data_IF_704635077853
#
_entry.id   IF_704635077853
#
_cell.length_a   1.000
_cell.length_b   1.000
_cell.length_c   1.000
_cell.angle_alpha   90.00
_cell.angle_beta   90.00
_cell.angle_gamma   90.00
#
_symmetry.space_group_name_H-M   'P 1'
#
loop_
_entity.id
_entity.type
_entity.pdbx_description
1 polymer ?
#
# COMPACT_ATOMS: atom_id res chain seq x y z
N UNK A 1 -19.44 2.11 35.55
CA UNK A 1 -19.74 3.05 34.58
C UNK A 1 -18.41 2.88 33.65
N UNK A 2 -18.73 2.27 32.38
CA UNK A 2 -17.62 2.03 31.50
C UNK A 2 -17.11 3.36 30.70
N UNK A 3 -16.31 4.28 30.64
CA UNK A 3 -15.46 5.64 30.56
C UNK A 3 -16.10 5.11 28.55
N UNK A 4 -16.60 6.13 28.49
CA UNK A 4 -17.27 5.51 26.20
C UNK A 4 -15.70 6.15 25.92
N UNK A 5 -14.70 5.64 25.16
CA UNK A 5 -13.84 6.10 24.09
C UNK A 5 -14.24 6.88 23.26
N UNK A 6 -13.55 8.31 23.27
CA UNK A 6 -13.99 9.26 21.97
C UNK A 6 -13.26 8.75 21.25
N UNK A 7 -14.12 8.86 20.18
CA UNK A 7 -14.42 8.53 18.90
C UNK A 7 -12.84 9.65 18.08
N UNK A 8 -11.89 9.06 17.34
CA UNK A 8 -10.93 10.35 17.07
C UNK A 8 -11.68 11.32 15.93
N UNK A 9 -11.53 12.26 15.73
CA UNK A 9 -12.25 13.46 15.25
C UNK A 9 -11.25 13.18 13.83
N UNK A 10 -12.11 12.97 12.82
CA UNK A 10 -11.93 12.86 11.85
C UNK A 10 -11.81 13.73 10.54
N UNK A 11 -10.44 14.15 10.48
CA UNK A 11 -10.25 15.42 9.93
C UNK A 11 -11.03 15.31 8.38
N UNK A 12 -11.67 16.69 8.41
CA UNK A 12 -12.39 16.36 6.79
C UNK A 12 -11.28 16.53 5.76
N UNK A 13 -11.22 15.58 4.80
CA UNK A 13 -10.46 15.33 3.57
C UNK A 13 -10.76 16.66 2.45
N UNK A 14 -10.64 17.40 3.10
CA UNK A 14 -10.96 18.46 2.10
C UNK A 14 -10.16 18.81 0.95
N UNK A 15 -10.47 17.71 -0.42
CA UNK A 15 -9.67 17.74 -1.35
C UNK A 15 -9.10 19.37 -2.25
N UNK A 16 -7.93 19.88 -1.93
CA UNK A 16 -7.22 21.03 -1.99
C UNK A 16 -7.16 21.52 -3.50
N UNK A 17 -7.30 20.01 -4.40
CA UNK A 17 -8.04 20.45 -5.81
C UNK A 17 -9.48 21.42 -5.87
N UNK A 18 -10.31 20.50 -5.69
CA UNK A 18 -11.48 20.85 -5.42
C UNK A 18 -11.58 22.53 -4.85
N UNK A 19 -11.05 22.66 -3.82
CA UNK A 19 -11.33 24.12 -3.47
C UNK A 19 -10.89 24.76 -4.18
N UNK A 20 -9.55 24.53 -5.10
CA UNK A 20 -8.95 25.28 -5.54
C UNK A 20 -9.68 25.72 -7.17
N UNK A 21 -10.49 25.11 -7.36
CA UNK A 21 -11.20 24.92 -8.82
C UNK A 21 -12.53 25.70 -8.05
N UNK A 22 -13.27 25.78 -7.56
CA UNK A 22 -14.64 26.57 -6.84
C UNK A 22 -13.79 27.75 -6.67
N UNK A 23 -12.42 28.44 -5.71
CA UNK A 23 -12.10 29.32 -5.24
C UNK A 23 -11.68 30.28 -7.15
N UNK A 24 -11.11 29.45 -7.47
CA UNK A 24 -10.68 30.13 -9.39
C UNK A 24 -12.10 30.34 -9.77
N UNK A 25 -13.30 30.07 -9.90
CA UNK A 25 -14.43 29.79 -10.14
C UNK A 25 -15.18 31.29 -9.72
N UNK A 26 -14.99 31.63 -8.23
CA UNK A 26 -15.74 32.34 -7.64
C UNK A 26 -14.86 33.41 -8.11
N UNK A 27 -13.54 33.53 -8.03
CA UNK A 27 -12.48 34.78 -8.23
C UNK A 27 -12.95 35.33 -9.69
N UNK A 28 -13.13 34.69 -10.88
CA UNK A 28 -13.58 34.70 -12.44
C UNK A 28 -14.70 35.43 -12.05
N UNK A 29 -15.64 35.38 -11.47
CA UNK A 29 -17.24 36.41 -11.17
C UNK A 29 -16.61 37.51 -10.73
N UNK A 30 -15.85 37.77 -10.03
CA UNK A 30 -15.28 39.05 -9.30
C UNK A 30 -14.33 40.18 -9.80
N UNK A 31 -14.10 40.24 -10.87
CA UNK A 31 -13.01 40.34 -11.96
C UNK A 31 -13.85 41.40 -13.06
N UNK A 32 -15.18 40.75 -13.44
CA UNK A 32 -15.76 42.21 -14.57
C UNK A 32 -17.22 41.23 -14.78
N UNK A 33 -17.93 41.38 -14.00
CA UNK A 33 -19.93 41.37 -14.89
C UNK A 33 -20.42 42.42 -14.50
N UNK A 34 -19.62 43.58 -14.36
CA UNK A 34 -19.86 45.10 -13.96
C UNK A 34 -20.73 45.66 -15.07
N UNK A 35 -21.26 45.00 -16.62
CA UNK A 35 -21.92 45.89 -17.45
C UNK A 35 -22.59 45.04 -18.13
N UNK A 36 -23.60 44.37 -17.66
CA UNK A 36 -25.10 43.76 -18.29
C UNK A 36 -24.72 44.36 -19.98
N UNK A 37 -24.47 43.92 -21.16
CA UNK A 37 -24.05 44.25 -22.72
C UNK A 37 -25.37 44.33 -23.06
N UNK A 38 -26.59 45.32 -23.00
CA UNK A 38 -27.57 45.39 -23.39
C UNK A 38 -26.82 45.01 -24.81
N UNK A 39 -26.18 43.90 -25.54
CA UNK A 39 -25.90 43.33 -26.41
C UNK A 39 -27.27 42.67 -27.29
N UNK A 40 -28.03 43.49 -27.41
CA UNK A 40 -29.29 43.33 -28.33
C UNK A 40 -28.39 42.45 -29.39
N UNK A 41 -29.26 41.46 -29.99
CA UNK A 41 -28.54 40.27 -31.11
C UNK A 41 -28.22 41.41 -32.30
N UNK A 42 -27.20 41.68 -32.73
CA UNK A 42 -26.96 42.65 -33.66
C UNK A 42 -27.61 42.92 -35.21
N UNK A 43 -28.36 41.28 -35.18
CA UNK A 43 -29.05 41.42 -36.21
C UNK A 43 -30.38 42.61 -36.26
N UNK A 44 -30.86 42.35 -35.13
CA UNK A 44 -31.98 43.47 -34.69
C UNK A 44 -31.65 44.92 -35.11
N UNK A 45 -30.34 45.24 -34.44
CA UNK A 45 -30.34 47.16 -34.51
C UNK A 45 -29.96 47.56 -36.05
N UNK A 46 -29.50 46.24 -36.97
CA UNK A 46 -29.39 46.41 -38.57
C UNK A 46 -30.85 46.64 -39.00
N UNK A 47 -31.82 45.99 -37.98
CA UNK A 47 -33.43 46.02 -39.02
C UNK A 47 -33.94 47.35 -39.12
N UNK A 48 -33.66 48.33 -37.80
CA UNK A 48 -34.54 49.50 -37.32
C UNK A 48 -34.06 50.65 -38.33
N UNK A 49 -32.59 50.19 -39.16
CA UNK A 49 -32.32 51.30 -40.07
C UNK A 49 -32.91 51.41 -41.60
N UNK A 50 -33.27 50.17 -41.84
CA UNK A 50 -33.60 49.89 -43.41
C UNK A 50 -35.32 50.74 -43.69
N UNK A 51 -35.98 50.47 -42.31
CA UNK A 51 -37.16 51.46 -42.67
C UNK A 51 -37.38 52.63 -43.17
N UNK A 52 -37.62 53.13 -44.03
CA UNK A 52 -37.95 54.83 -44.13
C UNK A 52 -38.89 55.26 -43.65
N UNK A 53 -38.43 56.59 -42.93
CA UNK A 53 -39.20 57.20 -41.78
C UNK A 53 -40.40 57.65 -42.19
N UNK A 54 -40.39 57.67 -43.48
CA UNK A 54 -41.89 58.41 -44.16
C UNK A 54 -42.55 56.80 -44.52
N UNK A 55 -41.92 55.49 -44.59
CA UNK A 55 -43.22 54.58 -45.00
C UNK A 55 -44.57 54.33 -43.90
N UNK A 56 -45.56 54.82 -44.25
CA UNK A 56 -46.62 55.09 -43.49
C UNK A 56 -47.21 53.29 -42.98
N UNK A 57 -46.85 53.49 -41.40
CA UNK A 57 -47.22 51.97 -40.86
C UNK A 57 -48.74 51.69 -41.30
N UNK A 58 -49.08 50.92 -42.22
CA UNK A 58 -50.15 50.30 -42.98
C UNK A 58 -50.53 49.07 -41.60
N UNK A 59 -51.59 50.20 -41.04
CA UNK A 59 -52.37 49.08 -39.93
C UNK A 59 -52.32 47.35 -40.38
N UNK A 60 -51.63 47.01 -40.16
CA UNK A 60 -51.56 45.28 -40.88
C UNK A 60 -53.33 44.50 -39.88
N UNK A 61 -53.52 45.17 -38.95
CA UNK A 61 -54.64 44.70 -38.30
C UNK A 61 -55.30 44.33 -39.30
N UNK A 62 -55.53 44.86 -40.15
CA UNK A 62 -57.16 44.96 -41.27
C UNK A 62 -56.82 43.52 -41.95
N UNK A 63 -55.77 43.14 -42.38
CA UNK A 63 -55.61 41.94 -42.70
C UNK A 63 -54.99 40.67 -42.49
N UNK A 64 -55.43 40.83 -40.91
CA UNK A 64 -55.95 39.37 -40.10
C UNK A 64 -57.14 39.20 -39.87
N UNK A 65 -57.84 39.87 -40.31
CA UNK A 65 -59.47 40.00 -39.96
C UNK A 65 -60.06 39.11 -41.10
N UNK A 66 -59.51 38.47 -42.03
CA UNK A 66 -60.22 37.47 -42.88
C UNK A 66 -60.86 36.35 -42.31
N UNK A 67 -61.70 36.35 -41.88
CA UNK A 67 -62.71 35.14 -41.53
C UNK A 67 -62.55 33.96 -41.58
N UNK A 68 -62.23 33.75 -42.46
CA UNK A 68 -61.19 32.09 -43.35
C UNK A 68 -59.65 31.49 -42.52
N UNK A 69 -58.95 32.99 -41.58
CA UNK A 69 -58.15 32.96 -41.24
C UNK A 69 -58.35 32.81 -39.63
N UNK A 70 -59.62 32.82 -39.04
CA UNK A 70 -59.89 33.35 -37.79
C UNK A 70 -60.19 32.00 -36.67
N UNK A 71 -60.68 30.82 -37.60
CA UNK A 71 -60.57 29.23 -37.21
C UNK A 71 -59.86 29.11 -37.37
N UNK A 72 -58.99 28.71 -35.25
CA UNK A 72 -57.77 28.13 -35.22
C UNK A 72 -57.54 26.34 -35.60
N UNK A 73 -56.73 25.82 -36.80
CA UNK A 73 -56.48 24.96 -36.83
C UNK A 73 -56.04 24.14 -35.66
N UNK A 74 -57.07 23.39 -34.47
CA UNK A 74 -57.01 22.65 -33.56
C UNK A 74 -55.90 21.20 -33.76
N UNK A 75 -54.44 20.94 -33.74
CA UNK A 75 -54.32 20.05 -33.80
C UNK A 75 -54.94 18.56 -33.20
N UNK A 76 -55.38 17.53 -33.80
CA UNK A 76 -56.28 16.43 -33.05
C UNK A 76 -56.03 15.95 -32.03
N UNK A 77 -57.14 15.82 -30.89
CA UNK A 77 -56.60 15.06 -29.75
C UNK A 77 -55.71 14.26 -29.74
N UNK A 78 -54.53 13.78 -28.58
CA UNK A 78 -54.03 12.48 -28.62
C UNK A 78 -54.05 11.39 -27.76
N UNK A 79 -55.22 11.71 -27.11
CA UNK A 79 -56.20 11.07 -26.20
C UNK A 79 -56.85 10.11 -26.71
N UNK A 80 -56.52 8.47 -26.43
CA UNK A 80 -57.19 7.20 -27.09
C UNK A 80 -58.78 7.06 -26.88
N UNK A 81 -59.33 6.73 -28.17
CA UNK A 81 -60.70 6.37 -28.02
C UNK A 81 -61.04 5.52 -27.12
N UNK A 82 -60.62 4.78 -26.36
CA UNK A 82 -60.54 4.29 -25.43
C UNK A 82 -61.20 5.16 -23.63
N UNK A 83 -60.66 6.08 -24.29
CA UNK A 83 -60.55 7.10 -22.68
C UNK A 83 -61.63 8.20 -23.04
N UNK A 84 -62.41 7.98 -24.27
CA UNK A 84 -63.08 9.03 -24.40
C UNK A 84 -64.44 9.01 -24.25
N UNK A 85 -64.68 10.35 -23.70
CA UNK A 85 -66.16 10.18 -22.55
C UNK A 85 -67.47 10.55 -23.51
N UNK A 86 -68.58 9.96 -23.78
CA UNK A 86 -69.91 9.90 -24.85
C UNK A 86 -70.78 10.37 -23.32
N UNK A 87 -71.39 11.14 -24.06
CA UNK A 87 -72.91 11.89 -23.20
C UNK A 87 -74.39 11.20 -23.65
N UNK A 88 -74.44 10.05 -23.15
CA UNK A 88 -76.34 9.94 -23.75
C UNK A 88 -77.34 10.70 -23.79
N UNK A 89 -78.02 10.45 -24.70
CA UNK A 89 -79.07 11.53 -24.96
C UNK A 89 -80.38 11.01 -25.49
N UNK A 90 -81.54 11.49 -25.71
CA UNK A 90 -82.33 10.69 -26.81
C UNK A 90 -82.69 11.57 -28.05
N UNK A 91 -81.68 12.41 -28.12
CA UNK A 91 -81.78 13.48 -29.39
C UNK A 91 -80.03 14.08 -29.63
N UNK A 92 -79.88 13.88 -30.81
CA UNK A 92 -78.61 14.20 -31.28
C UNK A 92 -78.25 15.78 -30.59
N UNK A 93 -77.11 15.91 -29.83
CA UNK A 93 -76.91 17.10 -29.16
C UNK A 93 -76.16 18.11 -30.47
N UNK A 94 -74.58 17.33 -30.83
CA UNK A 94 -74.13 17.74 -32.18
C UNK A 94 -74.10 16.86 -33.49
N UNK A 95 -72.97 17.58 -34.59
CA UNK A 95 -72.78 16.79 -35.68
C UNK A 95 -72.21 15.65 -35.18
N UNK A 96 -71.13 15.81 -34.00
CA UNK A 96 -70.23 14.69 -33.82
C UNK A 96 -71.36 13.43 -33.22
N UNK A 97 -72.94 13.87 -32.97
CA UNK A 97 -73.46 12.93 -32.40
C UNK A 97 -73.66 11.28 -33.31
N UNK A 98 -73.30 9.75 -32.64
CA UNK A 98 -73.40 8.48 -33.13
C UNK A 98 -74.72 8.00 -32.66
N UNK A 99 -75.47 7.51 -33.38
CA UNK A 99 -76.65 6.56 -32.80
C UNK A 99 -75.81 5.31 -32.15
N UNK A 100 -76.38 4.88 -31.60
CA UNK A 100 -75.99 3.01 -30.62
C UNK A 100 -77.26 2.45 -30.97
N UNK A 101 -77.56 1.67 -31.41
CA UNK A 101 -78.28 0.22 -31.25
C UNK A 101 -78.93 -0.44 -29.96
N UNK A 102 -77.80 -0.47 -28.89
CA UNK A 102 -77.27 -1.47 -28.11
C UNK A 102 -78.32 -1.02 -26.81
N UNK A 103 -78.20 0.49 -27.03
CA UNK A 103 -79.28 1.30 -25.93
C UNK A 103 -80.38 1.95 -26.47
N UNK A 104 -80.24 2.37 -27.64
CA UNK A 104 -81.40 2.80 -28.10
C UNK A 104 -81.07 4.27 -28.31
N UNK A 105 -79.88 4.96 -27.96
CA UNK A 105 -79.58 6.13 -27.67
C UNK A 105 -78.46 7.05 -28.57
N UNK A 106 -78.24 8.31 -28.88
CA UNK A 106 -77.48 9.19 -29.10
C UNK A 106 -76.26 9.69 -28.32
N UNK A 107 -74.95 9.24 -28.36
CA UNK A 107 -73.82 9.16 -27.79
C UNK A 107 -73.27 10.68 -28.78
N UNK A 108 -72.82 11.68 -27.86
CA UNK A 108 -72.35 12.62 -28.15
C UNK A 108 -71.15 12.89 -27.45
N UNK A 109 -69.99 12.90 -28.50
CA UNK A 109 -68.09 12.80 -27.52
C UNK A 109 -68.21 14.14 -27.02
N UNK A 110 -68.49 14.32 -25.45
CA UNK A 110 -68.19 15.55 -24.81
C UNK A 110 -66.75 15.45 -24.41
N UNK A 111 -65.51 14.57 -24.37
CA UNK A 111 -64.37 14.67 -24.20
C UNK A 111 -63.96 13.46 -24.38
N UNK A 112 -62.49 13.66 -25.80
CA UNK A 112 -62.47 15.11 -25.89
C UNK A 112 -62.90 15.99 -26.87
N UNK A 113 -63.19 17.28 -26.60
CA UNK A 113 -64.43 18.08 -26.98
C UNK A 113 -63.49 19.10 -28.45
N UNK A 114 -63.83 19.03 -29.43
CA UNK A 114 -63.76 19.85 -30.56
C UNK A 114 -63.76 21.06 -30.84
N UNK A 115 -64.13 21.51 -29.44
CA UNK A 115 -64.47 23.04 -29.02
C UNK A 115 -63.58 23.39 -27.91
N UNK A 116 -62.29 22.82 -27.39
CA UNK A 116 -61.73 22.55 -25.64
C UNK A 116 -61.66 23.86 -25.04
N UNK A 117 -62.87 25.04 -24.96
CA UNK A 117 -62.47 26.22 -24.01
C UNK A 117 -63.82 25.91 -22.81
N UNK A 118 -63.88 24.92 -22.90
CA UNK A 118 -64.84 25.10 -21.45
C UNK A 118 -64.10 24.63 -19.77
N UNK A 119 -64.69 25.05 -19.22
CA UNK A 119 -64.32 24.87 -17.76
C UNK A 119 -64.28 23.42 -17.54
N UNK A 120 -65.98 22.73 -18.42
CA UNK A 120 -66.09 21.02 -18.53
C UNK A 120 -65.02 20.55 -18.90
N UNK A 121 -63.95 20.77 -19.80
CA UNK A 121 -63.24 20.37 -20.81
C UNK A 121 -61.78 20.28 -19.86
N UNK A 122 -61.28 21.27 -18.81
CA UNK A 122 -60.47 21.11 -17.91
C UNK A 122 -60.54 20.20 -16.44
N UNK A 123 -61.59 20.09 -16.38
CA UNK A 123 -62.24 19.03 -15.31
C UNK A 123 -62.06 17.81 -15.59
N UNK A 124 -62.24 17.70 -17.37
CA UNK A 124 -62.57 16.30 -17.13
C UNK A 124 -61.33 15.91 -17.84
N UNK A 125 -60.14 16.54 -18.05
CA UNK A 125 -58.75 16.26 -18.69
C UNK A 125 -58.03 16.18 -17.20
N UNK A 126 -58.11 16.88 -16.23
CA UNK A 126 -57.80 16.71 -14.70
C UNK A 126 -58.06 15.54 -14.56
N UNK A 127 -59.43 14.83 -14.56
CA UNK A 127 -59.94 13.68 -13.62
C UNK A 127 -59.13 12.17 -14.80
N UNK A 128 -59.13 12.65 -15.93
CA UNK A 128 -58.11 11.65 -16.80
C UNK A 128 -56.42 11.67 -16.66
N UNK A 129 -56.13 12.58 -16.33
CA UNK A 129 -54.50 12.63 -15.60
C UNK A 129 -54.85 11.55 -14.25
N UNK A 130 -55.56 12.04 -13.63
CA UNK A 130 -55.94 11.68 -12.39
C UNK A 130 -55.55 10.19 -12.11
N UNK A 131 -56.63 9.63 -13.01
CA UNK A 131 -57.04 8.30 -13.80
C UNK A 131 -55.79 7.54 -13.92
N UNK A 132 -55.24 7.89 -14.79
CA UNK A 132 -54.34 7.34 -15.57
C UNK A 132 -53.01 7.34 -14.96
N UNK A 133 -52.70 8.36 -13.82
CA UNK A 133 -51.19 8.21 -12.81
C UNK A 133 -51.85 7.39 -12.13
N UNK A 134 -53.01 7.40 -11.31
CA UNK A 134 -53.33 6.07 -10.74
C UNK A 134 -53.00 4.94 -11.23
N UNK A 135 -53.47 4.36 -12.31
CA UNK A 135 -53.21 3.28 -12.98
C UNK A 135 -51.54 3.30 -13.23
N UNK A 136 -50.76 4.02 -13.60
CA UNK A 136 -49.13 3.84 -14.12
C UNK A 136 -48.60 4.12 -12.03
N UNK A 137 -49.00 4.48 -11.04
CA UNK A 137 -48.57 4.46 -10.21
C UNK A 137 -48.49 3.09 -9.62
N UNK A 138 -49.29 1.79 -9.98
CA UNK A 138 -49.07 0.78 -9.61
C UNK A 138 -47.56 0.28 -10.10
N UNK A 139 -46.73 0.43 -11.31
CA UNK A 139 -45.84 0.33 -12.06
C UNK A 139 -44.89 1.59 -12.23
N UNK A 140 -44.17 1.88 -11.33
CA UNK A 140 -43.23 2.94 -11.07
C UNK A 140 -42.10 3.09 -11.71
N UNK A 141 -42.46 3.26 -13.28
CA UNK A 141 -41.18 3.39 -14.34
C UNK A 141 -41.81 4.95 -14.98
N UNK A 142 -40.38 5.76 -14.36
CA UNK A 142 -40.63 6.81 -15.03
C UNK A 142 -40.78 7.05 -16.64
N UNK A 143 -40.34 6.08 -16.84
CA UNK A 143 -40.64 5.81 -18.49
C UNK A 143 -42.05 5.95 -18.83
N UNK A 144 -43.26 5.49 -18.33
CA UNK A 144 -44.41 5.35 -18.36
C UNK A 144 -45.15 6.50 -18.79
N UNK A 145 -44.75 7.59 -17.12
CA UNK A 145 -45.52 8.30 -17.09
C UNK A 145 -44.89 9.98 -18.25
N UNK A 146 -43.99 9.71 -18.71
CA UNK A 146 -43.56 10.71 -19.34
C UNK A 146 -44.52 10.88 -21.02
N UNK A 147 -44.84 9.85 -21.53
CA UNK A 147 -46.11 10.04 -22.29
C UNK A 147 -47.37 10.49 -22.03
N UNK A 148 -48.27 10.35 -21.08
CA UNK A 148 -48.88 10.70 -20.40
C UNK A 148 -49.50 11.60 -19.98
N UNK A 149 -47.84 12.32 -19.38
CA UNK A 149 -47.93 13.86 -19.18
C UNK A 149 -47.61 14.51 -20.82
N UNK A 150 -47.11 13.98 -21.76
CA UNK A 150 -47.27 14.72 -23.14
C UNK A 150 -48.43 14.99 -23.46
N UNK A 151 -49.74 13.59 -23.47
CA UNK A 151 -50.57 13.69 -23.97
C UNK A 151 -51.30 14.65 -23.35
N UNK A 152 -51.69 15.04 -21.91
CA UNK A 152 -52.06 15.94 -21.02
C UNK A 152 -51.82 17.39 -21.61
N UNK A 153 -50.70 17.53 -21.58
CA UNK A 153 -49.75 18.97 -22.25
C UNK A 153 -50.39 19.04 -23.95
N UNK A 154 -50.34 18.10 -24.62
CA UNK A 154 -50.67 18.81 -25.62
C UNK A 154 -52.60 18.95 -26.00
N UNK A 155 -53.26 18.31 -24.88
CA UNK A 155 -54.94 18.47 -24.60
C UNK A 155 -54.36 20.31 -24.11
N UNK A 156 -53.94 20.57 -23.01
CA UNK A 156 -53.87 21.71 -22.56
C UNK A 156 -53.35 22.73 -23.51
N UNK A 157 -52.43 22.74 -24.37
CA UNK A 157 -52.15 23.37 -25.90
C UNK A 157 -53.22 23.61 -26.80
N UNK A 158 -54.16 22.45 -27.11
CA UNK A 158 -55.59 22.50 -27.53
C UNK A 158 -56.01 23.14 -26.93
N UNK A 159 -56.59 23.29 -25.76
CA UNK A 159 -57.28 24.47 -25.19
C UNK A 159 -57.16 25.49 -25.21
N UNK A 160 -55.59 26.03 -24.95
CA UNK A 160 -55.28 27.13 -25.19
C UNK A 160 -55.20 28.21 -26.48
N UNK A 161 -54.65 27.15 -27.37
CA UNK A 161 -54.50 27.71 -28.99
C UNK A 161 -56.34 27.53 -29.46
N UNK A 162 -57.03 27.22 -29.09
CA UNK A 162 -58.64 27.62 -29.00
C UNK A 162 -58.99 29.03 -28.49
N UNK A 163 -58.05 29.57 -27.46
CA UNK A 163 -58.28 30.60 -27.05
C UNK A 163 -57.69 31.68 -27.91
N UNK A 164 -56.22 31.19 -27.76
CA UNK A 164 -54.94 32.53 -28.44
C UNK A 164 -54.30 31.84 -28.61
N UNK A 165 -54.59 31.61 -30.19
CA UNK A 165 -53.33 30.45 -31.37
C UNK A 165 -51.77 31.15 -30.98
N UNK A 166 -51.79 32.15 -30.93
CA UNK A 166 -50.26 32.47 -30.52
C UNK A 166 -49.75 32.02 -29.24
N UNK A 167 -50.63 32.26 -28.07
CA UNK A 167 -50.29 31.40 -27.15
C UNK A 167 -49.88 29.99 -26.83
N UNK A 168 -50.96 29.55 -27.80
CA UNK A 168 -50.64 27.82 -27.61
C UNK A 168 -49.78 27.41 -28.58
N UNK A 169 -48.92 28.07 -29.62
CA UNK A 169 -47.86 27.91 -30.53
C UNK A 169 -46.87 28.32 -29.61
N UNK A 170 -46.68 28.92 -28.81
CA UNK A 170 -45.55 29.67 -27.43
C UNK A 170 -45.59 28.55 -26.94
N UNK A 171 -46.56 28.30 -25.55
CA UNK A 171 -46.59 27.00 -25.37
C UNK A 171 -45.93 25.93 -25.72
N UNK A 172 -46.57 25.47 -26.89
CA UNK A 172 -45.76 24.83 -27.44
C UNK A 172 -44.37 24.25 -27.81
N UNK A 173 -44.06 25.55 -28.47
CA UNK A 173 -42.45 25.36 -28.26
C UNK A 173 -41.53 25.44 -27.17
N UNK A 174 -42.13 26.11 -26.30
CA UNK A 174 -41.30 26.10 -24.58
C UNK A 174 -41.75 24.60 -23.99
N UNK A 175 -42.56 23.85 -24.51
CA UNK A 175 -42.62 22.19 -24.42
C UNK A 175 -41.70 21.53 -24.93
N UNK A 176 -41.10 22.18 -26.36
CA UNK A 176 -40.31 21.07 -27.38
C UNK A 176 -39.47 21.12 -26.64
N UNK A 177 -38.70 22.40 -26.36
CA UNK A 177 -37.37 23.16 -26.14
C UNK A 177 -37.33 22.31 -24.30
N UNK A 178 -38.31 22.36 -23.82
CA UNK A 178 -38.56 21.15 -22.16
C UNK A 178 -37.89 20.28 -22.85
N UNK A 179 -38.47 19.47 -23.34
CA UNK A 179 -38.61 17.67 -23.78
C UNK A 179 -36.87 17.46 -24.53
N UNK A 180 -36.41 18.45 -25.28
CA UNK A 180 -35.08 18.37 -25.66
C UNK A 180 -34.38 18.46 -25.07
N UNK A 181 -33.98 19.24 -23.61
CA UNK A 181 -33.35 19.80 -22.89
C UNK A 181 -33.58 18.58 -21.69
N UNK A 182 -34.61 18.11 -21.22
CA UNK A 182 -34.43 17.04 -20.64
C UNK A 182 -34.05 15.30 -21.17
N UNK A 183 -33.95 15.40 -22.43
CA UNK A 183 -33.46 14.12 -23.23
C UNK A 183 -31.81 14.30 -23.31
N UNK A 184 -31.22 15.40 -23.84
CA UNK A 184 -29.77 16.08 -23.49
C UNK A 184 -29.03 15.61 -21.71
N UNK A 185 -30.06 15.69 -21.00
CA UNK A 185 -29.76 15.74 -19.18
C UNK A 185 -30.06 14.22 -19.08
N UNK A 186 -30.85 13.57 -19.60
CA UNK A 186 -31.02 12.00 -19.63
C UNK A 186 -29.83 11.29 -20.08
N UNK A 187 -29.47 11.73 -21.62
CA UNK A 187 -28.47 10.85 -22.48
C UNK A 187 -26.95 11.16 -21.78
N UNK A 188 -26.86 12.91 -21.28
CA UNK A 188 -25.90 12.89 -20.55
C UNK A 188 -25.39 11.90 -19.09
N UNK A 189 -26.43 11.64 -18.17
CA UNK A 189 -27.22 10.85 -17.06
C UNK A 189 -26.60 9.47 -17.96
N UNK A 190 -27.06 8.65 -18.60
CA UNK A 190 -27.05 7.49 -19.00
C UNK A 190 -25.35 7.14 -19.50
N UNK A 191 -24.97 8.41 -20.28
CA UNK A 191 -23.50 8.24 -20.25
C UNK A 191 -22.13 8.38 -19.32
N UNK A 192 -22.95 9.32 -18.22
CA UNK A 192 -21.90 9.26 -16.87
C UNK A 192 -22.17 7.86 -16.35
N UNK A 193 -23.42 7.56 -16.28
CA UNK A 193 -23.47 6.36 -15.79
C UNK A 193 -22.96 5.08 -16.15
N UNK A 194 -22.91 5.23 -17.37
CA UNK A 194 -21.48 4.17 -18.31
C UNK A 194 -20.45 3.91 -17.88
N UNK A 195 -19.75 4.98 -17.99
CA UNK A 195 -18.43 5.43 -17.92
C UNK A 195 -18.13 5.65 -16.01
N UNK A 196 -18.61 5.77 -15.28
CA UNK A 196 -18.85 5.04 -13.93
C UNK A 196 -19.03 3.51 -13.61
N UNK A 197 -19.31 2.57 -14.35
CA UNK A 197 -19.95 1.71 -14.73
C UNK A 197 -18.44 0.31 -15.07
N UNK A 198 -17.80 1.30 -15.99
CA UNK A 198 -16.64 0.47 -16.48
C UNK A 198 -15.44 1.08 -15.82
N UNK A 199 -14.87 2.22 -14.78
CA UNK A 199 -14.46 2.50 -14.27
C UNK A 199 -14.61 1.38 -12.99
N UNK A 200 -15.54 1.47 -12.47
CA UNK A 200 -15.69 0.46 -10.94
C UNK A 200 -15.95 -0.79 -11.46
N UNK A 201 -15.69 -1.56 -12.56
CA UNK A 201 -15.07 -2.51 -13.01
C UNK A 201 -13.36 -2.45 -14.02
N UNK A 202 -12.69 -1.69 -13.78
CA UNK A 202 -11.31 -1.77 -14.03
C UNK A 202 -10.76 -1.39 -12.57
N UNK A 203 -11.47 -0.96 -11.50
CA UNK A 203 -10.88 -0.69 -9.90
C UNK A 203 -11.19 -2.52 -9.59
N UNK A 204 -12.68 -3.11 -9.54
CA UNK A 204 -12.72 -4.27 -9.33
C UNK A 204 -11.87 -5.46 -10.00
N UNK A 205 -11.39 -5.03 -11.01
CA UNK A 205 -10.25 -6.28 -11.60
C UNK A 205 -8.88 -5.72 -10.84
N UNK A 206 -8.37 -4.56 -10.95
CA UNK A 206 -7.41 -4.04 -10.17
C UNK A 206 -7.15 -4.80 -8.82
N UNK A 207 -8.46 -4.50 -7.72
CA UNK A 207 -8.57 -5.41 -6.86
C UNK A 207 -9.09 -6.72 -6.63
N UNK A 208 -8.99 -7.26 -7.63
CA UNK A 208 -8.95 -9.24 -7.77
C UNK A 208 -7.55 -9.28 -8.11
N UNK A 209 -6.26 -8.56 -9.09
CA UNK A 209 -5.15 -9.05 -8.86
C UNK A 209 -4.16 -8.37 -7.46
N UNK A 210 -4.66 -7.77 -6.86
CA UNK A 210 -3.99 -7.55 -5.74
C UNK A 210 -4.37 -8.18 -4.44
N UNK A 211 -5.57 -9.07 -5.05
CA UNK A 211 -6.21 -9.73 -3.78
C UNK A 211 -5.78 -11.35 -4.17
N UNK A 212 -4.98 -11.77 -5.45
CA UNK A 212 -4.18 -12.70 -5.76
C UNK A 212 -2.88 -12.26 -5.75
N UNK A 213 -2.01 -11.53 -5.66
CA UNK A 213 -0.41 -11.35 -5.42
C UNK A 213 -0.66 -11.57 -3.63
N UNK A 214 -1.41 -11.04 -3.16
CA UNK A 214 -1.54 -11.89 -1.53
C UNK A 214 -1.64 -12.94 -0.74
N UNK A 215 -2.57 -13.51 -1.84
CA UNK A 215 -2.39 -15.05 -1.52
C UNK A 215 -1.18 -15.69 -2.40
N UNK A 216 -0.71 -15.51 -3.47
CA UNK A 216 0.61 -16.12 -3.81
C UNK A 216 1.57 -15.23 -2.77
N UNK A 217 1.45 -14.48 -2.33
CA UNK A 217 3.20 -13.94 -0.98
C UNK A 217 2.34 -14.73 -0.07
N UNK A 218 1.55 -15.01 0.44
CA UNK A 218 1.08 -15.52 2.06
C UNK A 218 1.10 -17.22 1.55
N UNK A 219 1.28 -18.00 0.48
CA UNK A 219 1.84 -19.02 0.02
C UNK A 219 3.10 -19.42 -0.26
N UNK A 220 3.80 -18.04 -0.68
CA UNK A 220 5.37 -18.32 -1.02
C UNK A 220 6.24 -17.89 0.16
N UNK A 221 5.92 -17.20 1.10
CA UNK A 221 6.64 -16.94 2.45
C UNK A 221 6.90 -17.89 3.08
N UNK A 222 6.35 -19.02 3.79
CA UNK A 222 6.40 -20.06 4.47
C UNK A 222 7.51 -20.66 3.58
N UNK A 223 7.48 -21.37 2.48
CA UNK A 223 8.75 -21.75 1.90
C UNK A 223 9.68 -21.31 1.83
N UNK A 224 9.98 -19.50 1.49
CA UNK A 224 11.01 -19.05 1.94
C UNK A 224 11.40 -18.79 3.14
N UNK A 225 11.27 -18.75 4.30
CA UNK A 225 11.11 -19.09 6.04
C UNK A 225 11.82 -20.27 5.92
N UNK A 226 10.85 -21.19 5.54
CA UNK A 226 11.75 -22.88 5.59
C UNK A 226 12.80 -23.00 4.60
N UNK A 227 12.81 -22.45 4.04
CA UNK A 227 14.34 -22.67 2.98
C UNK A 227 15.38 -22.34 4.02
N UNK A 228 15.13 -20.74 4.41
CA UNK A 228 16.12 -20.09 5.26
C UNK A 228 16.57 -20.85 6.65
N UNK A 229 15.69 -21.24 7.10
CA UNK A 229 15.58 -22.15 8.52
C UNK A 229 16.70 -23.28 8.28
N UNK A 230 16.18 -23.76 7.43
CA UNK A 230 16.62 -25.66 6.94
C UNK A 230 18.31 -25.16 6.45
N UNK A 231 18.76 -23.24 5.67
CA UNK A 231 19.81 -23.32 5.39
C UNK A 231 20.76 -22.81 6.99
N UNK A 232 20.00 -22.18 7.38
CA UNK A 232 20.85 -21.87 8.92
C UNK A 232 21.38 -22.79 9.41
N UNK A 233 20.11 -23.90 10.11
CA UNK A 233 20.17 -24.93 10.78
C UNK A 233 21.30 -25.58 10.10
N UNK A 234 21.92 -26.03 8.54
CA UNK A 234 23.19 -26.58 8.60
C UNK A 234 24.28 -25.83 8.52
N UNK A 235 23.95 -24.31 8.36
CA UNK A 235 25.68 -23.78 8.90
C UNK A 235 25.58 -23.76 10.24
N UNK A 236 24.85 -23.83 11.10
CA UNK A 236 24.91 -23.58 12.63
C UNK A 236 25.66 -25.31 12.77
N UNK A 237 25.13 -26.47 11.98
CA UNK A 237 25.41 -28.07 12.32
C UNK A 237 27.15 -27.93 11.90
N UNK A 238 26.93 -27.30 10.93
CA UNK A 238 28.42 -27.30 10.17
C UNK A 238 29.61 -26.92 11.19
N UNK A 239 29.48 -25.98 11.46
CA UNK A 239 29.91 -24.70 12.50
C UNK A 239 30.03 -25.76 13.94
N UNK A 240 29.11 -26.24 14.11
CA UNK A 240 29.07 -26.95 15.75
C UNK A 240 30.28 -28.52 15.95
N UNK A 241 30.07 -28.71 14.40
CA UNK A 241 30.92 -29.96 13.84
C UNK A 241 32.62 -29.38 14.09
N UNK A 242 32.42 -28.33 13.32
CA UNK A 242 34.13 -28.09 13.32
C UNK A 242 34.47 -27.74 14.79
N UNK A 243 33.85 -26.82 15.45
CA UNK A 243 34.20 -26.51 17.14
C UNK A 243 34.38 -27.57 17.96
N UNK A 244 33.53 -28.67 17.51
CA UNK A 244 33.78 -30.19 18.27
C UNK A 244 35.10 -30.86 17.56
N UNK A 245 35.55 -30.95 16.32
CA UNK A 245 36.51 -30.94 16.39
C UNK A 245 37.79 -30.76 16.53
N UNK A 246 37.65 -29.29 16.37
CA UNK A 246 38.74 -28.24 17.17
C UNK A 246 38.88 -28.38 18.48
N UNK A 247 38.00 -28.42 19.55
CA UNK A 247 38.27 -28.64 20.83
C UNK A 247 38.90 -30.79 20.94
N UNK A 248 38.39 -31.56 19.96
CA UNK A 248 39.24 -32.78 19.96
C UNK A 248 40.67 -32.76 19.56
N UNK A 249 40.71 -32.09 18.74
CA UNK A 249 42.22 -31.93 18.22
C UNK A 249 43.37 -31.50 19.38
N UNK A 250 43.03 -30.20 20.25
CA UNK A 250 43.51 -28.89 21.18
C UNK A 250 43.22 -30.64 22.35
N UNK A 251 42.34 -31.27 22.54
CA UNK A 251 42.34 -32.58 23.91
C UNK A 251 43.42 -33.36 23.46
N UNK A 252 43.83 -33.99 22.08
CA UNK A 252 44.60 -34.60 21.60
C UNK A 252 45.93 -34.00 21.91
N UNK A 253 46.43 -32.86 21.33
CA UNK A 253 47.70 -31.96 21.72
C UNK A 253 47.64 -32.03 23.19
N UNK A 254 47.04 -31.25 23.69
CA UNK A 254 47.24 -31.22 25.33
C UNK A 254 47.71 -32.74 26.35
N UNK A 255 47.00 -33.77 25.58
CA UNK A 255 47.31 -35.42 26.16
C UNK A 255 49.03 -35.84 25.95
N UNK A 256 49.08 -35.24 24.24
CA UNK A 256 50.28 -35.60 23.60
C UNK A 256 51.26 -34.47 24.46
N UNK A 257 51.33 -33.16 24.56
CA UNK A 257 52.01 -32.57 25.68
C UNK A 257 52.52 -32.85 26.94
N UNK A 258 51.22 -33.33 27.82
CA UNK A 258 50.94 -33.89 28.93
C UNK A 258 51.99 -35.35 29.47
N UNK A 259 51.95 -35.85 28.38
CA UNK A 259 52.90 -37.43 28.13
C UNK A 259 54.28 -37.01 28.37
N UNK A 260 54.61 -35.99 26.82
CA UNK A 260 55.85 -35.67 26.76
C UNK A 260 56.38 -35.10 28.11
N UNK A 261 55.89 -34.41 28.84
CA UNK A 261 56.12 -33.60 29.93
C UNK A 261 56.84 -35.22 31.21
N UNK A 262 55.31 -35.37 30.68
CA UNK A 262 55.36 -36.90 32.06
C UNK A 262 57.16 -38.01 31.37
N UNK A 263 57.06 -38.04 30.36
CA UNK A 263 58.51 -38.87 29.71
C UNK A 263 59.66 -37.80 29.78
N UNK A 264 59.39 -36.66 29.78
CA UNK A 264 60.89 -35.50 29.87
C UNK A 264 61.11 -35.94 31.43
N UNK A 265 60.32 -35.51 32.81
CA UNK A 265 60.40 -35.81 34.09
C UNK A 265 60.92 -37.21 34.38
N UNK A 266 60.29 -38.19 34.20
CA UNK A 266 60.82 -39.26 34.12
C UNK A 266 62.43 -39.73 33.72
N UNK A 267 62.92 -38.85 32.34
CA UNK A 267 64.03 -39.27 32.05
C UNK A 267 65.06 -38.14 32.84
N UNK A 268 64.70 -36.99 33.59
CA UNK A 268 65.35 -36.07 34.04
C UNK A 268 65.47 -36.97 35.83
N UNK A 269 64.96 -37.43 36.46
CA UNK A 269 64.41 -38.30 37.39
C UNK A 269 65.65 -39.24 37.08
N UNK A 270 65.59 -39.99 36.37
CA UNK A 270 66.86 -40.82 35.90
C UNK A 270 68.10 -40.69 35.51
N UNK A 271 68.23 -39.52 34.58
CA UNK A 271 69.61 -38.69 34.92
C UNK A 271 69.91 -37.89 36.36
N UNK A 272 68.95 -37.29 36.99
CA UNK A 272 69.22 -36.80 38.17
C UNK A 272 68.45 -36.75 39.43
N UNK A 273 68.43 -38.27 40.09
CA UNK A 273 68.20 -38.46 41.05
C UNK A 273 67.51 -37.54 42.23
N UNK A 274 68.86 -36.17 42.09
CA UNK A 274 69.18 -35.57 42.99
C UNK A 274 68.40 -33.92 42.92
N UNK A 275 67.97 -34.56 42.00
CA UNK A 275 66.96 -32.60 40.99
C UNK A 275 66.11 -31.96 42.15
N UNK A 276 65.23 -33.27 42.43
CA UNK A 276 64.22 -33.01 43.23
C UNK A 276 64.44 -31.87 44.60
N UNK A 277 65.92 -31.96 45.10
CA UNK A 277 66.76 -31.28 46.17
C UNK A 277 67.39 -30.10 45.74
N UNK A 278 67.20 -30.00 44.81
CA UNK A 278 67.85 -28.08 43.51
C UNK A 278 67.00 -27.75 42.92
N UNK A 279 65.94 -28.43 42.36
CA UNK A 279 64.75 -27.52 41.49
C UNK A 279 64.53 -26.00 42.14
N UNK A 280 64.18 -25.99 43.28
CA UNK A 280 63.74 -25.11 43.72
C UNK A 280 64.86 -23.97 44.67
N UNK A 281 66.08 -24.58 44.60
CA UNK A 281 67.31 -23.73 45.37
C UNK A 281 67.49 -22.66 44.74
N UNK A 282 68.23 -21.85 45.58
CA UNK A 282 68.61 -20.12 45.03
C UNK A 282 69.33 -20.06 44.00
N UNK A 283 69.69 -21.18 43.02
CA UNK A 283 70.59 -20.75 41.91
C UNK A 283 69.77 -20.80 41.35
N UNK A 284 68.60 -21.31 41.31
CA UNK A 284 67.33 -20.87 40.07
C UNK A 284 67.16 -19.48 40.14
N UNK A 285 67.54 -18.53 41.18
CA UNK A 285 67.14 -17.12 40.94
C UNK A 285 68.70 -16.55 40.47
N UNK A 286 69.89 -17.33 40.07
CA UNK A 286 71.03 -16.60 39.09
C UNK A 286 70.87 -17.26 37.84
N UNK A 287 69.99 -18.04 37.18
CA UNK A 287 69.53 -18.23 35.85
C UNK A 287 68.61 -17.27 35.70
N UNK A 288 68.84 -16.47 34.07
CA UNK A 288 67.85 -15.91 33.58
C UNK A 288 66.70 -16.17 33.12
N UNK A 289 65.36 -15.90 34.46
CA UNK A 289 64.16 -16.01 34.37
C UNK A 289 63.43 -15.67 32.60
N UNK A 290 62.80 -16.73 32.39
CA UNK A 290 62.11 -16.14 31.43
C UNK A 290 60.71 -16.17 32.04
N UNK A 291 60.11 -14.76 31.27
CA UNK A 291 59.10 -14.55 32.63
C UNK A 291 57.90 -15.21 31.62
N UNK A 292 57.76 -16.69 32.27
CA UNK A 292 56.17 -16.83 31.80
C UNK A 292 55.71 -17.11 33.33
N UNK A 293 54.87 -16.39 33.86
CA UNK A 293 54.31 -15.51 34.73
C UNK A 293 53.11 -17.55 35.00
N UNK A 294 52.69 -17.90 35.80
CA UNK A 294 52.17 -18.88 36.64
C UNK A 294 52.74 -18.39 38.02
N UNK A 295 51.59 -18.12 38.72
CA UNK A 295 51.13 -17.62 39.84
C UNK A 295 51.12 -18.85 41.05
N UNK A 296 51.81 -18.79 41.84
CA UNK A 296 51.90 -20.11 42.64
C UNK A 296 51.01 -20.25 43.89
N UNK A 297 50.84 -21.96 44.02
CA UNK A 297 49.82 -22.29 44.45
C UNK A 297 50.60 -23.71 44.78
N UNK A 298 51.24 -23.61 46.02
CA UNK A 298 52.07 -24.65 46.45
C UNK A 298 52.80 -24.55 47.84
N UNK A 299 51.73 -23.99 48.92
CA UNK A 299 52.74 -23.95 50.28
C UNK A 299 52.12 -25.48 51.03
N UNK A 300 52.21 -26.77 50.95
CA UNK A 300 52.28 -27.20 52.42
C UNK A 300 52.63 -28.69 51.72
N UNK A 301 53.60 -28.78 52.77
CA UNK A 301 53.76 -30.66 52.90
C UNK A 301 54.81 -31.27 51.93
N UNK A 302 56.06 -31.40 52.58
CA UNK A 302 56.92 -32.65 52.62
C UNK A 302 58.32 -32.04 53.58
N UNK A 303 58.10 -32.56 55.05
CA UNK A 303 59.18 -32.79 56.29
C UNK A 303 59.63 -34.26 55.89
N UNK A 304 60.92 -34.28 55.68
CA UNK A 304 61.99 -35.42 56.25
C UNK A 304 62.23 -36.47 55.31
N UNK A 305 62.88 -36.76 54.37
CA UNK A 305 63.83 -37.64 54.14
C UNK A 305 65.13 -36.88 53.71
N UNK A 306 66.41 -37.01 54.12
CA UNK A 306 67.58 -37.04 53.59
C UNK A 306 67.70 -35.28 52.85
N UNK A 307 68.10 -34.78 54.04
CA UNK A 307 68.62 -33.36 54.00
C UNK A 307 70.34 -32.93 53.09
N UNK A 308 70.70 -33.47 52.18
CA UNK A 308 71.78 -33.50 51.13
C UNK A 308 71.53 -31.84 51.03
N UNK A 309 72.43 -30.84 51.34
CA UNK A 309 72.28 -29.80 50.68
C UNK A 309 72.21 -29.44 49.27
N UNK A 310 71.35 -28.56 48.85
CA UNK A 310 71.14 -28.45 47.19
C UNK A 310 72.34 -28.69 46.37
N UNK A 311 73.26 -28.15 46.70
CA UNK A 311 74.75 -27.73 46.58
C UNK A 311 75.75 -29.57 46.31
N UNK A 312 75.40 -30.08 47.14
CA UNK A 312 75.74 -31.37 47.65
C UNK A 312 74.89 -32.31 46.79
N UNK A 313 73.95 -32.11 46.66
CA UNK A 313 73.18 -33.15 45.42
C UNK A 313 73.47 -33.24 43.86
N UNK A 314 73.26 -31.65 43.48
CA UNK A 314 73.83 -31.39 42.44
C UNK A 314 75.35 -32.12 42.37
N UNK A 315 76.13 -32.07 43.17
CA UNK A 315 78.03 -32.31 42.98
C UNK A 315 77.30 -33.84 42.64
N UNK A 316 76.59 -34.32 43.48
CA UNK A 316 76.85 -35.84 43.35
C UNK A 316 76.36 -36.53 41.98
N UNK A 317 75.24 -35.41 41.50
CA UNK A 317 74.61 -36.07 40.02
C UNK A 317 75.55 -35.79 38.94
N UNK A 318 76.18 -34.34 39.04
CA UNK A 318 77.25 -34.29 38.16
C UNK A 318 78.73 -35.21 38.23
N UNK A 319 78.89 -35.42 39.42
CA UNK A 319 79.80 -36.03 39.32
C UNK A 319 79.58 -37.93 39.25
N UNK A 320 78.04 -38.26 39.34
CA UNK A 320 77.72 -39.06 38.54
C UNK A 320 77.55 -39.47 36.83
N UNK A 321 77.47 -38.01 36.50
CA UNK A 321 77.13 -38.00 35.13
C UNK A 321 78.63 -37.94 34.45
N UNK A 322 79.67 -37.68 35.33
CA UNK A 322 80.91 -37.83 34.66
C UNK A 322 81.97 -39.20 34.68
N UNK A 323 81.48 -39.82 35.62
CA UNK A 323 81.91 -41.09 35.91
C UNK A 323 81.38 -42.06 34.78
N UNK A 324 80.14 -41.44 34.58
CA UNK A 324 79.35 -42.01 33.32
C UNK A 324 79.86 -42.03 31.97
N UNK A 325 80.83 -40.96 31.80
CA UNK A 325 81.36 -40.84 30.12
C UNK A 325 82.88 -41.40 30.80
N UNK A 326 83.76 -41.70 29.00
CA UNK A 326 84.67 -42.65 28.86
C UNK A 326 85.56 -41.32 29.34
N UNK A 327 86.85 -41.81 29.47
CA UNK A 327 87.54 -40.83 30.66
C UNK A 327 87.99 -39.53 28.98
N UNK A 328 88.12 -40.19 28.06
CA UNK A 328 88.63 -38.86 27.05
C UNK A 328 87.09 -37.83 26.90
N UNK A 329 86.46 -38.16 27.02
CA UNK A 329 84.94 -37.30 26.99
C UNK A 329 85.14 -36.26 28.69
N UNK A 330 85.61 -37.00 29.34
CA UNK A 330 85.61 -36.20 30.51
C UNK A 330 86.43 -35.23 30.35
N UNK A 331 87.61 -35.14 30.06
CA UNK A 331 89.02 -34.90 29.44
C UNK A 331 88.32 -33.74 28.73
N UNK A 332 87.86 -33.18 27.46
CA UNK A 332 87.25 -32.89 26.87
C UNK A 332 86.25 -31.66 27.46
N UNK A 333 85.25 -32.17 28.59
CA UNK A 333 84.26 -31.44 29.20
C UNK A 333 84.81 -31.05 30.61
N UNK A 334 85.97 -31.32 31.09
CA UNK A 334 87.21 -30.82 32.01
C UNK A 334 87.94 -29.61 31.69
N UNK A 335 88.45 -29.60 29.74
CA UNK A 335 88.91 -28.56 29.81
C UNK A 335 87.93 -27.47 29.28
N UNK A 336 86.70 -27.63 28.78
CA UNK A 336 85.44 -27.11 28.23
C UNK A 336 85.17 -26.38 29.51
N UNK A 337 84.87 -26.76 30.61
CA UNK A 337 84.28 -26.21 31.89
C UNK A 337 85.89 -25.04 32.70
N UNK A 338 87.06 -25.25 32.28
CA UNK A 338 88.07 -24.72 32.65
C UNK A 338 88.10 -23.29 32.13
N UNK A 339 87.71 -23.44 30.84
CA UNK A 339 87.28 -22.27 30.20
C UNK A 339 86.31 -20.87 30.62
N UNK A 340 85.55 -21.91 31.16
CA UNK A 340 83.92 -21.13 31.89
C UNK A 340 84.33 -20.50 33.03
N UNK A 341 85.25 -21.18 33.81
CA UNK A 341 85.36 -20.83 35.16
C UNK A 341 86.83 -19.98 35.11
N UNK A 342 87.52 -20.12 34.11
CA UNK A 342 88.49 -19.08 33.89
C UNK A 342 87.83 -17.76 33.13
N UNK A 343 86.54 -17.61 32.81
CA UNK A 343 86.20 -16.48 32.51
C UNK A 343 86.57 -15.74 30.97
N UNK A 344 86.35 -16.39 30.27
CA UNK A 344 86.40 -16.23 28.80
C UNK A 344 85.11 -16.18 28.82
N UNK A 345 84.32 -14.98 27.79
CA UNK A 345 83.17 -14.09 27.40
C UNK A 345 82.46 -14.95 26.74
N UNK A 346 81.69 -15.58 26.76
CA UNK A 346 80.51 -16.61 26.07
C UNK A 346 80.68 -15.18 24.42
N UNK A 347 81.60 -14.83 23.49
CA UNK A 347 81.10 -14.55 22.36
C UNK A 347 79.69 -14.78 21.92
N UNK A 348 79.28 -13.69 21.89
CA UNK A 348 77.59 -13.51 21.14
C UNK A 348 77.07 -14.37 19.94
N UNK A 349 76.22 -15.63 20.84
CA UNK A 349 76.08 -16.24 19.52
C UNK A 349 74.85 -14.69 18.80
N UNK A 350 75.60 -15.21 17.49
CA UNK A 350 74.74 -14.24 16.55
C UNK A 350 73.22 -14.27 16.68
N UNK A 351 72.54 -13.60 17.05
CA UNK A 351 70.73 -13.40 16.13
C UNK A 351 70.43 -13.62 14.93
N UNK A 352 69.99 -15.02 14.50
CA UNK A 352 69.46 -15.25 13.66
C UNK A 352 69.03 -14.19 12.72
N UNK A 353 69.28 -14.08 11.44
CA UNK A 353 67.94 -13.22 10.84
C UNK A 353 66.48 -12.79 10.95
N UNK A 354 66.25 -12.03 11.40
CA UNK A 354 64.68 -12.24 11.85
C UNK A 354 64.35 -12.09 10.04
N UNK A 355 63.08 -13.16 9.68
CA UNK A 355 63.52 -12.77 8.23
C UNK A 355 61.95 -11.95 8.07
N UNK A 356 62.83 -10.67 7.81
CA UNK A 356 62.25 -9.52 7.22
C UNK A 356 61.01 -9.66 5.95
N UNK A 357 61.57 -10.89 5.45
CA UNK A 357 60.49 -11.14 4.25
C UNK A 357 59.20 -11.59 5.04
N UNK A 358 58.91 -12.26 5.77
CA UNK A 358 58.23 -12.95 6.71
C UNK A 358 56.97 -11.61 7.23
N UNK A 359 57.44 -10.69 7.90
CA UNK A 359 57.28 -9.82 8.79
C UNK A 359 55.98 -8.60 7.41
N UNK A 360 56.96 -8.68 5.80
CA UNK A 360 56.63 -7.78 4.83
C UNK A 360 55.42 -8.23 4.24
N UNK A 361 55.45 -9.83 4.15
CA UNK A 361 53.80 -10.81 4.01
C UNK A 361 53.15 -10.39 4.88
N UNK A 362 53.24 -10.43 6.21
CA UNK A 362 52.25 -10.41 7.16
C UNK A 362 51.70 -8.93 7.24
N UNK A 363 52.36 -7.68 6.67
CA UNK A 363 51.91 -6.49 6.43
C UNK A 363 50.95 -6.12 5.28
N UNK A 364 51.53 -6.92 4.33
CA UNK A 364 50.76 -6.55 3.09
C UNK A 364 49.50 -7.41 2.90
N UNK A 365 48.81 -8.57 3.94
CA UNK A 365 47.98 -9.04 4.43
C UNK A 365 47.36 -8.43 5.76
N UNK A 366 47.44 -7.72 6.31
CA UNK A 366 46.63 -6.71 7.20
C UNK A 366 46.28 -5.65 6.54
N UNK A 367 46.97 -4.90 5.34
CA UNK A 367 46.39 -3.90 4.62
C UNK A 367 45.44 -4.48 3.49
N UNK A 368 45.35 -6.08 3.17
CA UNK A 368 44.21 -6.22 2.00
C UNK A 368 42.97 -6.41 2.95
N UNK A 369 43.77 -6.77 4.45
CA UNK A 369 42.02 -7.00 5.12
C UNK A 369 40.78 -5.69 5.92
N UNK A 370 42.33 -4.52 5.65
CA UNK A 370 41.75 -3.33 5.83
C UNK A 370 41.31 -3.00 4.59
N UNK A 371 41.59 -3.04 3.65
CA UNK A 371 40.83 -2.69 2.88
C UNK A 371 39.29 -3.27 2.43
N UNK A 372 39.45 -4.42 2.68
CA UNK A 372 38.23 -5.92 2.81
C UNK A 372 37.26 -4.80 4.03
N UNK A 373 37.77 -4.63 4.99
CA UNK A 373 36.74 -4.02 6.16
C UNK A 373 36.16 -2.45 6.03
N UNK A 374 36.95 -1.96 4.75
CA UNK A 374 36.50 -0.72 5.13
C UNK A 374 34.92 -0.80 3.53
N UNK A 375 35.60 -1.75 2.76
CA UNK A 375 34.29 -2.03 1.49
C UNK A 375 32.69 -2.69 2.44
N UNK A 376 33.15 -3.44 3.21
CA UNK A 376 32.27 -3.59 4.08
C UNK A 376 31.18 -2.67 4.95
N UNK A 377 31.98 -1.70 5.24
CA UNK A 377 31.46 -0.80 6.68
C UNK A 377 30.76 0.09 5.23
N UNK A 378 31.03 0.48 4.04
CA UNK A 378 30.30 1.19 3.58
C UNK A 378 29.14 0.46 2.89
N UNK A 379 29.23 -0.76 2.51
CA UNK A 379 28.23 -1.66 2.41
C UNK A 379 27.03 -1.64 3.29
N UNK A 380 27.45 -1.44 4.74
CA UNK A 380 26.98 -1.40 6.14
C UNK A 380 25.79 -0.24 5.65
N UNK A 381 26.76 0.87 5.67
CA UNK A 381 26.06 2.20 5.65
C UNK A 381 25.03 2.42 4.76
N UNK A 382 25.11 2.22 3.31
CA UNK A 382 24.52 2.16 2.16
C UNK A 382 22.87 0.84 2.75
N UNK A 383 23.40 -0.27 3.33
CA UNK A 383 22.04 -0.47 3.86
C UNK A 383 20.88 -0.18 4.80
N UNK A 384 21.89 0.24 5.66
CA UNK A 384 21.55 1.29 6.67
C UNK A 384 20.83 2.73 5.93
N UNK A 385 21.12 3.63 5.19
CA UNK A 385 20.22 4.53 4.38
C UNK A 385 19.01 3.69 3.36
N UNK A 386 19.16 2.90 2.73
CA UNK A 386 18.01 1.82 2.23
C UNK A 386 16.69 2.13 3.51
N UNK A 387 16.81 0.98 4.68
CA UNK A 387 16.35 0.86 5.72
C UNK A 387 15.15 2.33 6.16
N UNK A 388 16.58 3.26 6.34
CA UNK A 388 15.77 4.37 6.78
C UNK A 388 14.76 4.93 5.74
N UNK A 389 15.38 4.81 4.51
CA UNK A 389 14.13 5.34 3.32
C UNK A 389 13.17 4.41 3.34
N UNK A 390 13.31 3.47 3.57
CA UNK A 390 11.78 2.46 3.48
C UNK A 390 11.15 2.67 4.38
N UNK A 391 11.64 2.89 6.30
CA UNK A 391 10.66 3.80 6.94
C UNK A 391 10.25 4.47 7.19
N UNK A 392 10.96 5.57 6.26
CA UNK A 392 10.23 7.10 6.47
C UNK A 392 9.09 7.36 4.99
N UNK A 393 9.22 6.60 4.18
CA UNK A 393 8.70 5.87 3.18
C UNK A 393 6.73 5.20 3.79
N UNK A 394 6.78 4.93 5.15
CA UNK A 394 5.81 4.82 5.91
C UNK A 394 5.33 3.61 5.33
N UNK A 395 6.03 2.58 4.59
CA UNK A 395 5.75 1.10 4.57
C UNK A 395 5.65 0.29 6.29
N UNK A 396 5.05 0.68 6.95
CA UNK A 396 4.66 -0.46 8.39
C UNK A 396 4.07 -1.82 8.08
N UNK A 397 4.84 -2.56 8.28
CA UNK A 397 4.44 -4.18 7.78
C UNK A 397 3.41 -4.75 8.60
N UNK A 398 3.35 -3.56 9.91
CA UNK A 398 2.83 -4.09 11.00
C UNK A 398 1.68 -3.51 11.44
N UNK A 399 0.87 -2.81 10.56
CA UNK A 399 -0.62 -2.13 10.96
C UNK A 399 -2.02 -2.80 10.54
N UNK A 400 -1.45 -3.86 9.76
CA UNK A 400 -2.64 -4.85 9.23
C UNK A 400 -3.30 -6.34 9.96
N UNK A 401 -3.09 -5.97 11.25
CA UNK A 401 -4.20 -6.87 11.98
C UNK A 401 -5.78 -6.07 12.62
N UNK A 402 -5.90 -6.07 11.44
CA UNK A 402 -7.46 -6.04 11.45
C UNK A 402 -8.49 -6.96 11.65
N UNK A 403 -8.68 -6.58 12.91
CA UNK A 403 -9.33 -7.23 13.84
C UNK A 403 -11.04 -8.26 12.72
N UNK A 404 -10.62 -9.33 12.25
CA UNK A 404 -11.34 -10.22 11.09
C UNK A 404 -12.30 -10.67 12.26
N UNK A 405 -13.48 -9.62 12.52
CA UNK A 405 -15.12 -9.54 12.96
C UNK A 405 -15.45 -10.69 12.54
N UNK A 406 -15.67 -12.03 12.08
CA UNK A 406 -16.56 -13.15 11.58
C UNK A 406 -17.81 -12.89 12.22
N UNK A 407 -18.69 -12.02 11.31
CA UNK A 407 -19.76 -11.98 10.89
C UNK A 407 -20.29 -13.67 10.29
N UNK A 408 -20.56 -13.98 11.35
CA UNK A 408 -22.10 -14.97 11.44
C UNK A 408 -23.24 -14.68 10.85
N UNK A 409 -23.15 -14.51 9.61
CA UNK A 409 -24.45 -13.87 8.79
C UNK A 409 -25.01 -15.39 8.82
N UNK A 410 -25.98 -15.79 10.08
CA UNK A 410 -26.89 -16.71 9.99
C UNK A 410 -28.40 -16.26 9.22
N UNK A 411 -28.38 -15.99 8.54
CA UNK A 411 -29.55 -15.55 7.83
C UNK A 411 -30.47 -16.91 7.25
N UNK A 412 -31.25 -16.89 8.45
CA UNK A 412 -32.25 -17.62 8.85
C UNK A 412 -32.78 -17.38 7.92
N UNK A 413 -33.87 -18.17 6.60
CA UNK A 413 -34.86 -18.17 5.58
C UNK A 413 -36.07 -18.40 6.61
N UNK A 414 -36.61 -17.72 6.89
CA UNK A 414 -37.82 -17.91 7.42
C UNK A 414 -38.90 -17.72 6.30
N UNK A 415 -39.28 -18.67 5.74
CA UNK A 415 -40.39 -18.57 4.73
C UNK A 415 -41.68 -18.50 5.78
N UNK A 416 -42.98 -17.82 5.65
CA UNK A 416 -43.58 -17.91 5.64
C UNK A 416 -45.03 -16.68 4.99
#
# INVERSE_FOLDING_TARGET
MPEKSKLPKLRPNVNKRAQQIITAHMQLEDQGIGAVSNSSVPVLSKLERTAPRTARTHDVSHLADHRSTLQPQLPASQIKEEDFVYESSFMPLDVTSTYSDEDGLWHTKVFPSDSPSSRTDAVMLDNWISKTLREIQKNLLVQELVPVLSVALHEIVRQVMHHCVERGVALQKIWRTYVELFERVLDQMQQSLKLHKERTAEVQDELKEANQEVRQLKREHPEQMHNIISELEAKFLQRQKNFERDLAEAEEENLAAKTAIRTQHKELESWYPGFQHYQDSLVKNLLPQTDHGSISSKALLKESVDDAAPEVAMAEDFKRLLAALPPDKRKVIGQDLMGLIDGDEVEKINDAPFNLEEKALEIEEIERLQCELQAQEEQIKDLKTQIARMEAEGLDPAEDQGDFVEEDDDGEVHYT
#
